data_IF_512387308164
#
_entry.id   IF_512387308164
#
_cell.length_a   1.000
_cell.length_b   1.000
_cell.length_c   1.000
_cell.angle_alpha   90.00
_cell.angle_beta   90.00
_cell.angle_gamma   90.00
#
_symmetry.space_group_name_H-M   'P 1'
#
loop_
_entity.id
_entity.type
_entity.pdbx_description
1 polymer ?
#
# COMPACT_ATOMS: atom_id res chain seq x y z
N UNK A 1 -22.48 -11.92 -5.25
CA UNK A 1 -21.58 -12.37 -6.41
C UNK A 1 -20.02 -12.41 -6.74
N UNK A 2 -19.04 -12.90 -6.90
CA UNK A 2 -18.11 -12.69 -6.97
C UNK A 2 -18.07 -12.28 -8.16
N UNK A 3 -17.48 -10.94 -8.42
CA UNK A 3 -17.59 -10.22 -9.32
C UNK A 3 -15.94 -10.86 -10.64
N UNK A 4 -16.65 -11.33 -11.65
CA UNK A 4 -16.10 -12.28 -12.46
C UNK A 4 -14.80 -11.12 -13.99
N UNK A 5 -15.50 -9.79 -13.75
CA UNK A 5 -14.80 -8.90 -14.78
C UNK A 5 -13.52 -8.89 -14.63
N UNK A 6 -12.81 -8.84 -13.41
CA UNK A 6 -11.39 -8.67 -13.23
C UNK A 6 -10.33 -10.32 -13.63
N UNK A 7 -11.46 -11.64 -14.02
CA UNK A 7 -10.81 -12.70 -14.18
C UNK A 7 -10.17 -12.33 -15.64
N UNK A 8 -11.46 -11.76 -16.84
CA UNK A 8 -10.85 -11.97 -17.98
C UNK A 8 -9.76 -10.75 -18.28
N UNK A 9 -9.58 -9.55 -17.16
CA UNK A 9 -8.31 -9.05 -18.08
C UNK A 9 -6.86 -9.28 -17.57
N UNK A 10 -7.28 -10.59 -16.33
CA UNK A 10 -5.57 -11.36 -15.93
C UNK A 10 -6.06 -12.45 -17.09
N UNK A 11 -6.56 -13.12 -17.49
CA UNK A 11 -6.24 -14.08 -17.69
C UNK A 11 -5.20 -14.75 -18.17
N UNK A 12 -4.48 -13.43 -18.91
CA UNK A 12 -2.64 -13.64 -19.80
C UNK A 12 -2.06 -13.11 -19.16
N UNK A 13 -2.25 -12.56 -17.56
CA UNK A 13 -1.20 -12.14 -16.64
C UNK A 13 -0.47 -12.90 -16.00
N UNK A 14 0.59 -12.46 -15.06
CA UNK A 14 1.81 -13.33 -15.03
C UNK A 14 1.85 -13.13 -13.40
N UNK A 15 2.40 -13.89 -12.54
CA UNK A 15 2.63 -13.22 -11.08
C UNK A 15 2.77 -11.75 -10.86
N UNK A 16 1.72 -11.20 -10.03
CA UNK A 16 2.33 -9.36 -9.97
C UNK A 16 3.55 -9.79 -8.15
N UNK A 17 4.56 -9.43 -8.65
CA UNK A 17 5.48 -8.81 -7.49
C UNK A 17 4.97 -7.57 -7.10
N UNK A 18 5.39 -7.47 -6.26
CA UNK A 18 5.08 -5.89 -5.06
C UNK A 18 6.74 -5.69 -4.74
N UNK A 19 7.08 -4.61 -4.98
CA UNK A 19 8.37 -4.36 -4.59
C UNK A 19 8.61 -2.87 -3.93
N UNK A 20 9.03 -2.51 -2.79
CA UNK A 20 8.50 -1.41 -1.89
C UNK A 20 10.27 -1.14 -1.74
N UNK A 21 10.40 0.04 -1.86
CA UNK A 21 11.45 0.52 -1.47
C UNK A 21 11.60 1.21 0.24
N UNK A 22 12.68 1.44 1.00
CA UNK A 22 12.95 1.29 2.07
C UNK A 22 13.77 2.50 2.08
N UNK A 23 12.76 3.43 2.51
CA UNK A 23 13.89 5.12 2.72
C UNK A 23 14.19 5.24 4.22
N UNK A 24 15.24 6.07 4.15
CA UNK A 24 15.60 7.16 5.32
C UNK A 24 14.79 7.81 6.01
N UNK A 25 14.76 7.76 7.51
CA UNK A 25 13.95 8.62 8.29
C UNK A 25 15.25 9.92 8.87
N UNK A 26 14.48 10.81 9.34
CA UNK A 26 15.23 11.84 10.68
C UNK A 26 14.98 11.23 11.58
N UNK A 27 15.93 11.40 12.67
CA UNK A 27 15.80 10.59 13.82
C UNK A 27 14.89 11.23 14.53
N UNK A 28 14.30 12.41 14.64
CA UNK A 28 13.34 13.31 15.23
C UNK A 28 12.19 12.59 14.94
N UNK A 29 10.99 12.55 16.04
CA UNK A 29 9.53 12.11 15.95
C UNK A 29 9.10 12.73 15.21
N UNK A 30 8.71 14.41 16.02
CA UNK A 30 8.00 15.04 15.15
C UNK A 30 8.34 15.73 13.26
N UNK A 31 9.70 15.26 13.42
CA UNK A 31 10.64 16.03 11.86
C UNK A 31 9.87 14.57 10.86
N UNK A 32 9.70 13.12 11.31
CA UNK A 32 8.82 12.31 10.86
C UNK A 32 7.49 12.11 10.95
N UNK A 33 6.78 12.27 11.67
CA UNK A 33 5.63 13.02 11.48
C UNK A 33 5.15 14.18 10.43
N UNK A 34 6.04 15.03 10.57
CA UNK A 34 5.57 16.06 9.29
C UNK A 34 6.03 16.02 8.28
N UNK A 35 7.27 14.93 7.68
CA UNK A 35 7.49 14.21 6.70
C UNK A 35 6.96 13.36 5.89
N UNK A 36 5.59 12.67 7.45
CA UNK A 36 4.67 11.34 6.73
C UNK A 36 3.25 12.34 6.09
N UNK A 37 3.36 13.39 6.78
CA UNK A 37 1.49 14.39 7.06
C UNK A 37 2.08 14.95 5.40
N UNK A 38 3.34 15.38 4.91
CA UNK A 38 3.73 16.27 4.01
C UNK A 38 3.52 14.93 2.41
N UNK A 39 3.95 13.67 3.03
CA UNK A 39 3.70 13.02 1.81
C UNK A 39 2.30 12.53 1.25
N UNK A 40 1.68 12.45 2.85
CA UNK A 40 0.38 12.05 2.56
C UNK A 40 -0.26 13.57 1.64
N UNK A 41 -0.33 14.52 2.17
CA UNK A 41 -0.75 15.45 1.61
C UNK A 41 -0.44 15.48 -0.22
N UNK A 42 0.88 15.05 -0.81
CA UNK A 42 1.29 14.88 -2.02
C UNK A 42 0.48 13.42 -2.54
N UNK A 43 0.11 12.23 -1.95
CA UNK A 43 -0.06 11.47 -1.81
C UNK A 43 -1.82 11.42 -2.30
N UNK A 44 -2.23 12.70 -1.62
CA UNK A 44 -3.79 12.80 -2.01
C UNK A 44 -3.90 13.88 -2.94
N UNK A 45 -2.84 14.42 -3.51
CA UNK A 45 -3.03 15.65 -5.00
C UNK A 45 -2.87 14.64 -5.83
N UNK A 46 -1.60 13.39 -5.87
CA UNK A 46 -1.32 12.61 -6.91
C UNK A 46 -2.60 11.65 -7.13
N UNK A 47 -3.15 10.81 -6.70
CA UNK A 47 -4.12 10.56 -6.66
C UNK A 47 -5.19 11.18 -6.71
N UNK A 48 -5.68 12.43 -6.28
CA UNK A 48 -6.85 12.94 -7.30
C UNK A 48 -6.82 13.80 -8.47
N UNK A 49 -4.98 14.08 -9.31
CA UNK A 49 -4.85 14.49 -9.94
C UNK A 49 -5.16 13.21 -11.30
N UNK A 50 -5.11 11.77 -10.82
CA UNK A 50 -4.70 10.47 -11.73
C UNK A 50 -6.14 9.78 -12.08
N UNK A 51 -7.00 10.34 -10.44
CA UNK A 51 -7.96 9.38 -10.60
C UNK A 51 -9.21 9.97 -11.83
N UNK A 52 -9.89 8.64 -12.20
CA UNK A 52 -10.67 8.60 -13.54
C UNK A 52 -12.13 8.78 -12.55
N UNK A 53 -13.11 9.28 -13.59
CA UNK A 53 -14.71 10.28 -12.94
C UNK A 53 -15.19 8.43 -13.22
N UNK A 54 -15.28 7.40 -12.07
CA UNK A 54 -15.87 6.52 -11.95
C UNK A 54 -16.66 6.28 -11.06
N UNK A 55 -18.03 5.54 -10.37
CA UNK A 55 -18.72 5.47 -9.80
C UNK A 55 -18.04 4.74 -8.21
N UNK A 56 -18.63 4.99 -7.52
CA UNK A 56 -17.78 4.10 -6.07
C UNK A 56 -18.62 2.90 -5.99
N UNK A 57 -17.83 1.81 -5.53
CA UNK A 57 -18.45 0.60 -5.54
C UNK A 57 -17.86 0.09 -4.16
N UNK A 58 -17.59 1.33 -3.18
CA UNK A 58 -17.01 0.88 -1.74
C UNK A 58 -18.33 0.42 -0.76
N UNK A 59 -19.45 0.59 -1.10
CA UNK A 59 -20.88 0.06 -0.38
C UNK A 59 -21.40 -0.58 -0.73
N UNK A 60 -21.27 -1.38 -2.46
CA UNK A 60 -21.86 -2.59 -3.43
C UNK A 60 -22.14 -3.49 -2.46
N UNK A 61 -21.45 -4.00 -1.71
CA UNK A 61 -21.38 -5.40 -0.98
C UNK A 61 -21.90 -4.96 0.72
N UNK A 62 -22.29 -3.57 0.77
CA UNK A 62 -22.47 -3.30 2.01
C UNK A 62 -24.15 -3.64 2.60
N UNK A 63 -24.13 -4.43 3.55
CA UNK A 63 -25.88 -4.59 4.62
C UNK A 63 -26.47 -3.66 4.67
N UNK A 64 -25.84 -2.49 5.17
CA UNK A 64 -25.89 -1.79 6.05
C UNK A 64 -27.38 -0.90 5.26
N UNK A 65 -28.08 -0.38 6.02
CA UNK A 65 -29.22 0.68 5.85
C UNK A 65 -28.24 1.83 5.00
N UNK A 66 -29.35 2.50 3.68
CA UNK A 66 -28.70 3.54 3.00
C UNK A 66 -27.51 3.30 2.18
N UNK A 67 -27.06 2.17 1.74
CA UNK A 67 -25.74 1.51 1.33
C UNK A 67 -25.88 2.29 -0.42
N UNK A 68 -26.70 2.35 -0.55
CA UNK A 68 -26.73 3.44 -2.28
C UNK A 68 -26.56 4.73 -2.47
N UNK A 69 -27.28 5.29 -1.18
CA UNK A 69 -27.14 6.66 -0.82
C UNK A 69 -25.92 6.90 -0.77
N UNK A 70 -25.21 6.16 0.14
CA UNK A 70 -23.36 6.52 0.17
C UNK A 70 -23.06 6.49 -0.70
N UNK A 71 -23.41 4.85 -1.55
CA UNK A 71 -22.29 4.93 -2.52
C UNK A 71 -22.84 6.80 -4.04
N UNK A 72 -23.85 7.31 -3.80
CA UNK A 72 -24.10 8.15 -4.30
C UNK A 72 -23.23 9.51 -4.20
N UNK A 73 -23.68 9.43 -2.19
CA UNK A 73 -22.99 10.76 -1.78
C UNK A 73 -21.45 10.83 -2.04
N UNK A 74 -20.60 9.76 -2.03
CA UNK A 74 -19.51 9.13 -2.55
C UNK A 74 -18.81 9.62 -3.81
N UNK A 75 -19.78 8.80 -4.75
CA UNK A 75 -19.44 9.10 -6.05
C UNK A 75 -19.25 10.72 -6.13
N UNK A 76 -20.41 11.36 -5.66
CA UNK A 76 -20.52 13.01 -5.63
C UNK A 76 -19.39 13.36 -4.86
N UNK A 77 -19.05 13.26 -4.47
CA UNK A 77 -17.70 14.09 -3.66
C UNK A 77 -16.41 13.29 -4.20
N UNK A 78 -16.05 12.25 -4.73
CA UNK A 78 -15.36 12.01 -5.29
C UNK A 78 -15.33 12.74 -6.72
N UNK A 79 -16.03 13.07 -7.76
CA UNK A 79 -16.20 13.62 -8.98
C UNK A 79 -15.76 15.21 -8.99
N UNK A 80 -16.46 15.81 -7.54
CA UNK A 80 -15.84 17.06 -6.90
C UNK A 80 -14.69 17.10 -7.17
N UNK A 81 -14.02 16.28 -5.96
CA UNK A 81 -12.14 16.06 -5.67
C UNK A 81 -11.94 16.07 -6.87
N UNK A 82 -12.14 15.38 -7.90
CA UNK A 82 -11.03 15.18 -9.42
C UNK A 82 -11.23 16.08 -9.92
N UNK A 83 -12.29 17.06 -10.30
CA UNK A 83 -12.59 18.04 -11.00
C UNK A 83 -11.79 19.13 -10.41
N UNK A 84 -11.54 19.35 -8.64
CA UNK A 84 -10.45 20.18 -8.45
C UNK A 84 -9.51 19.73 -8.13
N UNK A 85 -8.88 18.67 -8.89
CA UNK A 85 -7.34 18.30 -8.82
C UNK A 85 -6.79 17.73 -10.01
N UNK A 86 -7.75 17.21 -11.05
CA UNK A 86 -7.20 16.86 -11.97
C UNK A 86 -6.33 17.71 -13.15
N UNK A 87 -6.10 19.25 -13.06
CA UNK A 87 -5.69 19.94 -13.46
C UNK A 87 -3.51 19.85 -12.91
N UNK A 88 -3.63 19.15 -11.76
CA UNK A 88 -2.22 19.06 -11.47
C UNK A 88 -1.54 18.47 -12.24
N UNK A 89 -0.24 18.90 -12.09
CA UNK A 89 0.91 17.99 -13.15
C UNK A 89 1.41 16.85 -12.36
N UNK A 90 0.19 15.61 -12.86
CA UNK A 90 0.43 14.28 -11.94
C UNK A 90 1.88 14.00 -11.78
N UNK A 91 2.57 13.78 -12.91
CA UNK A 91 3.91 13.53 -13.31
C UNK A 91 4.66 14.69 -12.53
N UNK A 92 4.67 16.08 -12.36
CA UNK A 92 5.39 16.17 -11.45
C UNK A 92 5.52 16.24 -9.73
N UNK A 93 3.91 15.98 -9.37
CA UNK A 93 3.58 15.18 -8.03
C UNK A 93 4.68 14.03 -8.01
N UNK A 94 4.91 13.33 -8.81
CA UNK A 94 5.22 11.75 -8.69
C UNK A 94 6.36 11.99 -8.55
N UNK A 95 7.63 13.20 -9.30
CA UNK A 95 8.58 13.34 -9.10
C UNK A 95 9.16 13.61 -8.13
N UNK A 96 8.29 14.37 -7.58
CA UNK A 96 8.53 15.14 -5.48
C UNK A 96 8.58 14.36 -4.69
N UNK A 97 7.73 13.20 -4.76
CA UNK A 97 7.34 12.31 -4.13
C UNK A 97 8.50 11.22 -3.49
N UNK A 98 9.30 11.27 -5.23
CA UNK A 98 9.97 10.44 -4.91
C UNK A 98 11.31 11.11 -4.61
N UNK A 99 11.78 12.49 -5.08
CA UNK A 99 12.60 13.35 -4.34
C UNK A 99 12.64 13.38 -2.92
N UNK A 100 11.36 13.77 -2.50
CA UNK A 100 11.07 13.83 -0.83
C UNK A 100 11.73 12.49 -0.51
N UNK A 101 11.24 11.33 -0.79
CA UNK A 101 11.68 10.06 -0.42
C UNK A 101 13.26 9.95 0.10
N UNK A 102 14.41 10.53 -0.88
CA UNK A 102 15.31 10.59 -0.84
C UNK A 102 16.05 11.19 -0.21
N UNK A 103 15.43 12.31 0.56
CA UNK A 103 15.87 13.36 1.71
C UNK A 103 17.09 12.60 2.30
N UNK A 104 16.52 11.90 3.00
CA UNK A 104 17.33 10.63 3.63
C UNK A 104 17.94 9.23 3.21
N UNK A 105 18.93 9.41 2.86
CA UNK A 105 19.87 8.39 2.50
C UNK A 105 19.76 7.33 3.34
N UNK A 106 19.56 5.92 2.99
CA UNK A 106 19.04 4.66 3.73
C UNK A 106 20.07 4.70 4.58
N UNK A 107 21.49 4.31 3.79
CA UNK A 107 22.86 4.14 4.17
C UNK A 107 22.93 5.06 5.75
N UNK A 108 22.86 5.95 6.03
CA UNK A 108 22.98 6.73 6.54
C UNK A 108 22.18 7.27 7.75
N UNK A 109 20.90 6.78 7.61
CA UNK A 109 19.65 6.75 8.64
C UNK A 109 19.43 5.94 9.96
N UNK A 110 18.84 6.08 10.75
CA UNK A 110 18.70 5.34 12.04
C UNK A 110 17.98 4.69 11.91
N UNK A 111 16.73 5.23 11.54
CA UNK A 111 15.57 4.60 11.60
C UNK A 111 14.95 4.72 9.21
N UNK A 112 13.94 3.53 9.27
CA UNK A 112 13.28 3.66 7.73
C UNK A 112 11.88 3.41 8.12
N UNK A 113 11.82 4.00 6.76
CA UNK A 113 10.49 3.45 6.52
C UNK A 113 10.38 3.39 4.74
N UNK A 114 8.46 2.86 4.04
CA UNK A 114 8.55 2.67 3.09
C UNK A 114 7.01 3.96 2.61
N UNK A 115 8.38 5.36 2.37
CA UNK A 115 8.09 6.77 2.15
C UNK A 115 6.87 6.76 1.22
N UNK A 116 6.90 6.28 0.51
CA UNK A 116 6.03 6.86 -1.27
C UNK A 116 4.85 6.19 -1.06
N UNK A 117 4.38 5.08 -0.67
CA UNK A 117 2.82 4.44 -0.13
C UNK A 117 2.52 5.26 1.27
N UNK A 118 2.35 6.05 1.52
CA UNK A 118 2.35 6.70 3.52
C UNK A 118 0.31 6.93 3.55
N UNK A 119 -0.08 5.29 2.74
CA UNK A 119 -1.57 5.81 2.84
C UNK A 119 -2.30 6.10 4.37
N UNK A 120 -1.86 5.28 5.16
CA UNK A 120 -2.28 5.68 6.72
C UNK A 120 -1.11 6.76 7.58
N UNK A 121 -0.14 7.07 7.09
CA UNK A 121 0.98 7.87 7.32
C UNK A 121 2.20 6.92 8.42
N UNK A 122 2.08 5.40 7.93
CA UNK A 122 3.20 4.98 8.33
C UNK A 122 3.40 4.42 9.72
N UNK A 123 2.04 4.75 10.42
CA UNK A 123 2.58 5.05 11.96
C UNK A 123 3.25 3.42 12.54
N UNK A 124 3.51 2.42 11.98
CA UNK A 124 3.75 0.66 12.23
C UNK A 124 4.94 0.16 11.41
N UNK A 125 5.39 1.41 10.48
CA UNK A 125 6.47 0.59 9.28
C UNK A 125 7.65 1.30 9.57
N UNK A 126 7.58 2.26 10.97
CA UNK A 126 9.15 2.83 11.28
C UNK A 126 9.76 2.07 11.91
N UNK A 127 11.27 1.51 11.74
CA UNK A 127 11.84 0.72 12.34
C UNK A 127 13.37 1.22 12.53
N UNK A 128 14.02 0.66 13.36
CA UNK A 128 15.44 0.65 13.73
C UNK A 128 16.24 -0.01 12.38
N UNK A 129 17.12 0.68 11.31
CA UNK A 129 18.01 0.11 10.30
C UNK A 129 18.58 -1.09 10.58
N UNK A 130 18.74 -1.32 11.82
CA UNK A 130 19.76 -2.83 12.28
C UNK A 130 18.88 -3.56 12.45
N UNK A 131 17.28 -3.77 12.16
CA UNK A 131 16.70 -4.47 12.01
C UNK A 131 16.82 -5.52 10.67
N UNK A 132 17.36 -4.87 9.42
CA UNK A 132 17.49 -5.17 8.06
C UNK A 132 18.95 -5.58 7.88
N UNK A 133 19.94 -5.11 8.79
CA UNK A 133 21.48 -5.89 8.67
C UNK A 133 21.86 -7.22 8.55
N UNK A 134 20.68 -7.76 9.60
CA UNK A 134 21.15 -9.11 9.10
C UNK A 134 19.62 -9.95 8.36
N UNK A 135 20.48 -11.30 7.79
CA UNK A 135 19.22 -11.75 6.96
C UNK A 135 19.15 -13.45 7.28
N UNK A 136 18.74 -14.12 7.21
CA UNK A 136 18.37 -15.56 7.18
C UNK A 136 17.83 -15.81 6.24
N UNK A 137 18.04 -17.46 5.71
CA UNK A 137 17.68 -18.27 4.62
C UNK A 137 16.39 -18.68 4.92
N UNK A 138 15.02 -18.60 4.47
CA UNK A 138 13.75 -19.39 4.80
C UNK A 138 13.32 -20.39 4.03
N UNK A 139 12.53 -21.26 4.66
CA UNK A 139 12.31 -22.33 3.40
C UNK A 139 11.14 -22.00 3.29
N UNK A 140 11.01 -22.24 1.50
CA UNK A 140 9.52 -22.03 0.74
C UNK A 140 9.39 -22.81 -0.26
N UNK A 141 8.49 -23.93 0.05
CA UNK A 141 8.12 -25.18 -1.10
C UNK A 141 9.69 -25.66 -1.16
N UNK A 142 10.03 -25.73 -2.53
CA UNK A 142 11.48 -26.26 -2.94
C UNK A 142 12.70 -25.52 -2.99
N UNK A 143 12.27 -24.03 -2.23
CA UNK A 143 13.45 -23.53 -2.58
C UNK A 143 13.77 -22.68 -1.01
N UNK A 144 14.62 -21.55 -1.38
CA UNK A 144 14.95 -20.58 -0.01
C UNK A 144 15.01 -19.28 -0.48
N UNK A 145 14.38 -18.44 0.58
CA UNK A 145 14.61 -17.12 -0.02
C UNK A 145 15.10 -16.14 1.50
N UNK A 146 15.43 -15.20 1.41
CA UNK A 146 16.13 -13.86 1.86
C UNK A 146 15.09 -13.60 2.58
N UNK A 147 15.55 -13.45 4.20
CA UNK A 147 14.09 -12.61 4.98
C UNK A 147 15.29 -12.44 5.88
N UNK A 148 14.45 -11.09 6.97
CA UNK A 148 14.67 -10.06 7.92
C UNK A 148 15.05 -11.62 9.35
N UNK A 149 16.21 -11.81 9.76
CA UNK A 149 16.40 -12.42 10.45
C UNK A 149 15.63 -13.21 12.02
N UNK A 150 15.35 -11.52 12.38
CA UNK A 150 13.83 -11.39 13.26
C UNK A 150 12.65 -10.98 12.49
N UNK A 151 12.48 -11.93 11.61
CA UNK A 151 10.85 -11.60 10.93
C UNK A 151 9.43 -11.73 12.01
N UNK A 152 9.61 -12.60 12.94
CA UNK A 152 9.19 -12.76 14.04
C UNK A 152 8.55 -10.64 14.31
N UNK A 153 9.15 -10.14 15.06
CA UNK A 153 9.28 -9.09 15.42
C UNK A 153 8.37 -8.41 14.20
N UNK A 154 9.46 -8.02 13.47
CA UNK A 154 9.24 -7.63 11.95
C UNK A 154 7.40 -7.75 11.56
N UNK A 155 6.84 -9.14 11.61
CA UNK A 155 5.52 -9.41 11.72
C UNK A 155 4.66 -8.79 12.16
N UNK A 156 4.37 -9.50 13.67
CA UNK A 156 3.85 -9.27 15.08
C UNK A 156 3.75 -7.40 14.66
N UNK A 157 4.90 -6.91 14.56
CA UNK A 157 5.00 -5.44 14.36
C UNK A 157 4.10 -4.54 13.72
N UNK A 158 4.19 -5.26 12.23
CA UNK A 158 3.04 -4.57 11.41
C UNK A 158 1.35 -5.21 11.40
N UNK A 159 1.35 -6.34 11.77
CA UNK A 159 0.36 -7.14 11.78
C UNK A 159 -0.19 -7.63 13.08
N UNK A 160 0.76 -7.49 14.10
CA UNK A 160 -0.04 -7.88 15.49
C UNK A 160 -0.24 -9.41 15.62
N UNK A 161 -1.84 -10.29 15.63
CA UNK A 161 -1.71 -11.82 15.49
C UNK A 161 -1.84 -12.33 14.13
N UNK A 162 -0.39 -12.34 13.40
CA UNK A 162 -0.57 -12.63 11.67
C UNK A 162 -0.60 -13.73 12.05
N UNK A 163 -0.30 -14.86 12.94
CA UNK A 163 -0.12 -16.38 12.88
C UNK A 163 -1.47 -16.73 13.15
N UNK A 164 -2.34 -16.08 13.90
CA UNK A 164 -4.25 -16.30 14.03
C UNK A 164 -4.85 -16.21 12.22
N UNK A 165 -4.81 -17.45 11.77
CA UNK A 165 -5.62 -17.29 10.47
C UNK A 165 -7.32 -17.07 10.71
N UNK A 166 -7.66 -16.08 9.78
CA UNK A 166 -8.83 -15.32 9.39
C UNK A 166 -9.64 -16.55 9.51
N UNK A 167 -11.53 -16.30 10.03
CA UNK A 167 -12.55 -16.69 9.81
C UNK A 167 -12.92 -17.59 8.36
N UNK A 168 -12.77 -18.81 8.42
CA UNK A 168 -13.16 -19.86 7.11
C UNK A 168 -13.98 -19.09 6.02
N UNK A 169 -15.07 -18.52 6.28
CA UNK A 169 -15.56 -17.37 5.36
C UNK A 169 -14.63 -16.35 4.73
N UNK A 170 -13.62 -15.97 5.23
CA UNK A 170 -12.50 -14.74 4.98
C UNK A 170 -11.17 -14.81 4.50
N UNK A 171 -11.13 -16.67 4.73
CA UNK A 171 -10.24 -17.69 3.75
C UNK A 171 -10.29 -17.02 2.08
N UNK A 172 -10.96 -16.44 1.56
CA UNK A 172 -10.98 -15.93 -0.16
C UNK A 172 -9.94 -15.36 -0.06
N UNK A 173 -9.35 -15.43 -1.20
CA UNK A 173 -8.55 -14.57 -1.90
C UNK A 173 -9.25 -13.02 -2.57
N UNK A 174 -8.17 -12.00 -2.39
CA UNK A 174 -9.01 -10.98 -2.36
C UNK A 174 -8.59 -10.77 -3.96
N UNK A 175 -7.61 -10.86 -4.74
CA UNK A 175 -7.15 -11.22 -6.10
C UNK A 175 -8.19 -11.90 -6.55
N UNK A 176 -8.01 -11.67 -7.90
CA UNK A 176 -9.56 -11.67 -8.95
C UNK A 176 -8.93 -12.32 -10.23
N UNK A 177 -7.86 -13.49 -9.98
CA UNK A 177 -6.88 -14.52 -10.92
C UNK A 177 -6.38 -15.45 -10.16
N UNK A 178 -6.01 -16.46 -10.90
CA UNK A 178 -5.72 -17.71 -10.63
C UNK A 178 -4.27 -17.71 -11.45
N UNK A 179 -3.08 -18.51 -10.40
CA UNK A 179 -2.20 -18.65 -11.03
C UNK A 179 -1.71 -19.80 -11.61
N UNK A 180 -0.81 -20.28 -12.63
CA UNK A 180 -0.54 -21.46 -12.77
C UNK A 180 0.68 -21.76 -13.37
N UNK A 181 1.42 -22.53 -12.86
CA UNK A 181 3.08 -22.64 -14.25
C UNK A 181 2.51 -23.00 -15.28
N UNK A 182 3.51 -22.09 -15.79
CA UNK A 182 3.66 -21.91 -17.56
C UNK A 182 4.17 -23.44 -17.94
N UNK A 183 3.11 -24.42 -18.65
CA UNK A 183 3.59 -25.78 -19.17
C UNK A 183 4.09 -25.37 -20.37
#
# INVERSE_FOLDING_TARGET
>A
MVDNTLWRNFDKAGVFIDIFPIDGLPDDTQAQQKLFRHQQLLNLLFHGSSMKFTFSNRYVDSKGSFAKLKGYVRTFLKFGAIGLMHFLPTTSLIKKINQDAQQYPFSNAKYISVLVDCASGNKREVYEKTLFDNRSLYPFEDTEFWGLTDSDFYLSHLYNNYMEAPPKDRQVPHHNYRVYWKQ
#
